data_IF_136334581463
#
_entry.id   IF_136334581463
#
_cell.length_a   1.000
_cell.length_b   1.000
_cell.length_c   1.000
_cell.angle_alpha   90.00
_cell.angle_beta   90.00
_cell.angle_gamma   90.00
#
_symmetry.space_group_name_H-M   'P 1'
#
loop_
_entity.id
_entity.type
_entity.pdbx_description
1 polymer ?
#
# COMPACT_ATOMS: atom_id res chain seq x y z
N UNK A 1 19.25 12.03 12.78
CA UNK A 1 20.89 11.37 12.24
C UNK A 1 20.84 12.15 10.69
N UNK A 2 22.05 12.11 9.80
CA UNK A 2 21.85 12.86 8.28
C UNK A 2 23.26 10.98 8.36
N UNK A 3 22.37 10.18 7.15
CA UNK A 3 23.31 8.70 7.05
C UNK A 3 24.28 8.91 5.93
N UNK A 4 23.68 9.78 5.08
CA UNK A 4 24.29 9.33 3.96
C UNK A 4 25.54 10.39 3.44
N UNK A 5 25.62 11.77 4.71
CA UNK A 5 26.85 12.67 4.66
C UNK A 5 26.97 12.84 2.90
N UNK A 6 26.34 13.42 2.53
CA UNK A 6 26.67 13.71 0.54
C UNK A 6 26.86 14.53 0.16
N UNK A 7 27.30 16.05 0.76
CA UNK A 7 27.09 17.33 0.22
C UNK A 7 26.99 16.95 -1.70
N UNK A 8 26.44 18.34 -2.14
CA UNK A 8 26.73 18.16 -3.29
C UNK A 8 25.67 16.92 -4.67
N UNK A 9 24.67 16.16 -3.64
CA UNK A 9 23.82 14.98 -3.68
C UNK A 9 22.59 15.23 -3.14
N UNK A 10 21.50 14.69 -4.57
CA UNK A 10 20.26 14.94 -4.40
C UNK A 10 19.79 13.79 -3.90
N UNK A 11 19.04 13.46 -2.80
CA UNK A 11 18.83 12.37 -2.13
C UNK A 11 17.67 11.94 -1.81
N UNK A 12 16.66 11.21 -2.10
CA UNK A 12 14.94 10.86 -1.85
C UNK A 12 14.16 9.58 -1.86
N UNK A 13 13.04 9.86 -1.73
CA UNK A 13 12.50 8.73 -1.77
C UNK A 13 13.32 7.06 -0.52
N UNK A 14 13.58 7.89 0.52
CA UNK A 14 14.21 6.44 1.20
C UNK A 14 13.23 6.03 1.38
N UNK A 15 13.42 4.55 1.71
CA UNK A 15 12.38 3.45 2.17
C UNK A 15 12.97 2.31 2.83
N UNK A 16 12.77 2.10 3.82
CA UNK A 16 13.05 0.94 5.03
C UNK A 16 12.76 -0.84 4.04
N UNK A 17 13.54 -1.36 4.05
CA UNK A 17 13.24 -2.57 4.12
C UNK A 17 12.49 -3.35 5.38
N UNK A 18 11.02 -4.25 4.42
CA UNK A 18 10.57 -4.74 5.84
C UNK A 18 11.17 -5.78 6.77
N UNK A 19 12.52 -6.42 6.35
CA UNK A 19 13.30 -6.71 7.41
C UNK A 19 14.03 -5.64 8.38
N UNK A 20 14.11 -4.48 8.26
CA UNK A 20 13.93 -3.40 9.17
C UNK A 20 15.85 -3.10 8.73
N UNK A 21 16.56 -3.81 8.32
CA UNK A 21 18.05 -3.64 7.94
C UNK A 21 18.61 -2.69 7.58
N UNK A 22 17.87 -2.73 6.68
CA UNK A 22 18.18 -1.64 5.26
C UNK A 22 16.96 -0.64 4.82
N UNK A 23 17.95 0.84 4.32
CA UNK A 23 17.95 1.86 3.88
C UNK A 23 17.91 1.84 2.33
N UNK A 24 16.76 1.42 1.51
CA UNK A 24 17.00 2.03 -0.28
C UNK A 24 16.65 3.49 -0.39
N UNK A 25 17.63 3.89 -1.59
CA UNK A 25 17.00 5.39 -1.53
C UNK A 25 17.61 5.87 -3.11
N UNK A 26 17.22 6.96 -3.67
CA UNK A 26 17.35 7.48 -4.62
C UNK A 26 18.76 8.47 -4.39
N UNK A 27 19.58 8.34 -5.40
CA UNK A 27 20.64 9.54 -5.14
C UNK A 27 21.36 9.70 -6.97
N UNK A 28 21.92 10.79 -7.30
CA UNK A 28 22.20 11.49 -8.28
C UNK A 28 23.85 11.46 -8.14
N UNK A 29 24.48 11.06 -6.79
CA UNK A 29 25.88 11.29 -6.39
C UNK A 29 26.60 10.66 -7.84
N UNK A 30 26.15 10.20 -8.54
CA UNK A 30 26.93 9.13 -10.05
C UNK A 30 26.91 10.01 -11.19
N UNK A 31 25.99 11.17 -11.27
CA UNK A 31 25.73 12.05 -12.55
C UNK A 31 23.83 11.67 -12.61
N UNK A 32 23.77 10.74 -12.86
CA UNK A 32 22.58 10.06 -12.92
C UNK A 32 21.42 9.76 -11.89
N UNK A 33 20.11 9.47 -11.71
CA UNK A 33 19.77 8.90 -10.62
C UNK A 33 19.65 7.40 -10.72
N UNK A 34 20.50 7.09 -9.58
CA UNK A 34 20.76 5.16 -9.05
C UNK A 34 20.61 5.26 -7.83
N UNK A 35 19.41 3.81 -7.86
CA UNK A 35 19.71 3.59 -6.36
C UNK A 35 19.97 3.05 -5.41
N UNK A 36 20.43 3.26 -4.50
CA UNK A 36 21.76 3.00 -3.60
C UNK A 36 20.84 2.78 -2.04
N UNK A 37 21.67 1.76 -1.49
CA UNK A 37 21.38 1.13 0.10
C UNK A 37 22.30 1.45 1.08
N UNK A 38 21.88 1.60 1.99
CA UNK A 38 22.33 1.00 3.30
C UNK A 38 21.84 0.67 4.46
N UNK A 39 22.85 0.04 5.47
CA UNK A 39 22.76 -0.69 6.43
C UNK A 39 22.18 0.02 7.52
N UNK A 40 20.65 -0.22 8.19
CA UNK A 40 20.17 0.47 9.15
C UNK A 40 21.10 0.68 10.38
N UNK A 41 22.39 -0.05 10.48
CA UNK A 41 23.29 0.16 11.41
C UNK A 41 24.37 1.15 11.20
N UNK A 42 24.37 1.69 9.77
CA UNK A 42 25.39 2.26 9.44
C UNK A 42 26.49 1.25 8.51
N UNK A 43 27.23 1.87 7.87
CA UNK A 43 28.46 1.39 7.00
C UNK A 43 28.52 2.31 5.34
N UNK A 44 29.73 1.73 4.46
CA UNK A 44 29.60 2.25 3.28
C UNK A 44 28.19 1.91 2.53
N UNK A 45 27.41 3.26 2.01
CA UNK A 45 26.53 3.15 1.01
C UNK A 45 26.49 1.40 -0.18
N UNK A 46 25.67 1.04 -0.86
CA UNK A 46 26.28 0.01 -1.52
C UNK A 46 24.95 0.66 -2.88
N UNK A 47 25.83 0.47 -4.28
CA UNK A 47 25.44 1.35 -5.26
C UNK A 47 24.33 -0.25 -5.88
N UNK A 48 23.02 0.12 -5.96
CA UNK A 48 22.51 -1.35 -6.72
C UNK A 48 22.28 -1.50 -7.70
N UNK A 49 21.74 -0.17 -8.78
CA UNK A 49 21.55 0.11 -10.21
C UNK A 49 22.69 1.09 -10.76
N UNK A 50 23.42 0.99 -11.96
CA UNK A 50 24.13 1.84 -12.95
C UNK A 50 23.55 1.68 -14.09
N UNK A 51 24.11 2.64 -14.66
CA UNK A 51 23.51 2.92 -16.37
C UNK A 51 22.33 3.20 -16.55
N UNK A 52 21.67 4.07 -15.51
CA UNK A 52 20.87 4.33 -15.15
C UNK A 52 19.94 5.61 -16.56
N UNK A 53 19.13 5.49 -17.33
CA UNK A 53 18.87 6.32 -18.38
C UNK A 53 17.60 7.40 -18.14
N UNK A 54 17.21 7.09 -16.91
CA UNK A 54 16.13 8.68 -16.98
C UNK A 54 15.88 8.34 -15.34
N UNK A 55 15.18 9.91 -15.46
CA UNK A 55 14.77 9.89 -13.77
C UNK A 55 13.93 8.87 -13.14
N UNK A 56 14.37 8.47 -11.68
CA UNK A 56 13.66 7.45 -11.37
C UNK A 56 12.81 8.27 -10.32
N UNK A 57 11.23 7.53 -9.92
CA UNK A 57 10.42 8.39 -9.25
C UNK A 57 9.79 8.20 -8.22
N UNK A 58 9.75 6.77 -7.54
CA UNK A 58 9.30 6.08 -6.72
C UNK A 58 9.87 4.77 -6.18
N UNK A 59 10.24 4.15 -5.12
CA UNK A 59 11.00 2.79 -4.55
C UNK A 59 9.40 2.05 -3.77
N UNK A 60 9.76 1.10 -3.98
CA UNK A 60 9.19 0.42 -3.50
C UNK A 60 10.23 -1.24 -2.86
N UNK A 61 10.00 -1.78 -2.11
CA UNK A 61 10.73 -2.80 -1.44
C UNK A 61 9.49 -3.76 -1.35
N UNK A 62 9.98 -5.21 -2.31
CA UNK A 62 9.15 -6.43 -1.84
C UNK A 62 9.30 -6.92 -0.54
N UNK A 63 7.76 -7.34 -0.24
CA UNK A 63 7.93 -7.84 1.49
C UNK A 63 8.70 -8.66 1.80
N UNK A 64 9.44 -9.46 0.87
CA UNK A 64 10.52 -10.72 1.20
C UNK A 64 11.82 -9.95 1.31
N UNK A 65 11.35 -8.52 1.35
CA UNK A 65 13.12 -7.77 1.38
C UNK A 65 14.14 -8.36 -0.16
N UNK A 66 13.72 -8.83 -1.08
CA UNK A 66 14.55 -9.41 -1.75
C UNK A 66 14.68 -8.34 -3.28
N UNK A 67 13.84 -7.88 -3.20
CA UNK A 67 13.87 -6.90 -4.30
C UNK A 67 13.34 -5.49 -4.09
N UNK A 68 13.17 -4.46 -5.42
CA UNK A 68 13.20 -3.24 -5.52
C UNK A 68 12.07 -3.10 -6.34
N UNK A 69 11.02 -2.40 -6.52
CA UNK A 69 10.12 -1.95 -7.61
C UNK A 69 10.77 -0.44 -7.65
N UNK A 70 10.82 -0.10 -8.76
CA UNK A 70 10.77 1.59 -9.00
C UNK A 70 10.25 2.05 -10.32
N UNK A 71 9.33 3.05 -10.44
CA UNK A 71 8.80 3.58 -11.71
C UNK A 71 9.72 4.82 -11.73
N UNK A 72 9.50 5.13 -13.30
CA UNK A 72 10.72 6.29 -14.10
C UNK A 72 9.91 6.98 -14.83
N UNK A 73 10.53 7.76 -15.60
CA UNK A 73 10.27 9.36 -16.81
C UNK A 73 10.02 8.04 -18.05
N UNK A 74 10.14 7.19 -18.36
CA UNK A 74 10.14 6.23 -19.38
C UNK A 74 9.07 5.45 -19.08
N UNK A 75 8.06 5.72 -18.28
CA UNK A 75 6.83 5.16 -17.71
C UNK A 75 6.88 3.79 -18.18
N UNK A 76 7.84 3.29 -17.07
CA UNK A 76 8.26 1.82 -16.87
C UNK A 76 8.34 1.21 -15.43
N UNK A 77 7.93 0.40 -15.01
CA UNK A 77 8.16 -0.52 -13.90
C UNK A 77 9.29 -1.57 -14.19
N UNK A 78 10.24 -1.21 -13.34
CA UNK A 78 11.68 -1.81 -13.26
C UNK A 78 11.77 -2.64 -11.69
N UNK A 79 12.27 -3.86 -11.62
CA UNK A 79 12.57 -5.07 -11.15
C UNK A 79 14.06 -4.77 -10.42
N UNK A 80 14.68 -5.07 -9.62
CA UNK A 80 15.99 -4.66 -8.77
C UNK A 80 16.23 -6.02 -7.95
N UNK A 81 17.03 -7.13 -8.59
CA UNK A 81 17.30 -7.90 -7.32
C UNK A 81 18.24 -7.06 -6.40
N UNK A 82 18.36 -7.09 -5.40
CA UNK A 82 19.07 -6.55 -4.46
C UNK A 82 20.53 -7.56 -4.33
N UNK A 83 20.45 -8.74 -4.08
CA UNK A 83 21.67 -9.45 -3.93
C UNK A 83 22.47 -9.47 -5.15
N UNK A 84 22.00 -9.79 -6.24
CA UNK A 84 22.40 -9.93 -7.85
C UNK A 84 22.92 -8.52 -8.44
N UNK A 85 22.05 -7.45 -7.86
CA UNK A 85 22.47 -6.14 -8.20
C UNK A 85 22.32 -5.96 -10.12
N UNK A 86 20.97 -6.62 -10.72
CA UNK A 86 20.36 -6.78 -11.18
C UNK A 86 19.53 -6.26 -11.62
N UNK A 87 19.15 -5.42 -13.10
CA UNK A 87 17.80 -4.73 -13.16
C UNK A 87 17.05 -5.31 -14.33
N UNK A 88 16.01 -5.75 -14.30
CA UNK A 88 14.79 -5.88 -15.34
C UNK A 88 13.90 -5.15 -15.44
N UNK A 89 13.18 -4.85 -16.75
CA UNK A 89 12.09 -4.25 -17.42
C UNK A 89 11.03 -4.89 -16.98
N UNK A 90 10.19 -4.44 -16.00
CA UNK A 90 8.92 -5.68 -15.85
C UNK A 90 7.60 -5.35 -16.82
N UNK A 91 7.93 -3.85 -17.10
CA UNK A 91 6.36 -3.25 -18.07
C UNK A 91 7.11 -1.87 -18.29
N UNK A 92 6.72 -1.74 -20.07
CA UNK A 92 6.28 -0.72 -20.45
C UNK A 92 5.14 0.38 -20.80
N UNK A 93 4.96 1.46 -20.11
CA UNK A 93 3.29 1.96 -20.76
C UNK A 93 3.63 3.03 -21.58
N UNK A 94 3.47 2.48 -23.00
CA UNK A 94 3.70 3.68 -23.82
C UNK A 94 2.86 4.98 -23.73
N UNK A 95 1.63 4.78 -23.28
CA UNK A 95 0.21 5.20 -23.03
C UNK A 95 0.21 6.54 -21.99
N UNK A 96 0.62 6.31 -20.95
CA UNK A 96 1.38 7.00 -19.91
C UNK A 96 1.82 6.44 -18.53
N UNK A 97 1.45 7.11 -17.37
CA UNK A 97 2.59 6.90 -16.13
C UNK A 97 1.87 5.50 -15.29
N UNK A 98 2.68 4.86 -14.59
CA UNK A 98 2.09 3.70 -13.61
C UNK A 98 2.23 4.67 -12.34
N UNK A 99 0.69 4.29 -11.86
CA UNK A 99 0.36 4.98 -10.67
C UNK A 99 0.52 3.94 -9.49
N UNK A 100 0.06 3.82 -8.11
CA UNK A 100 -0.06 2.94 -7.08
C UNK A 100 0.94 1.79 -7.36
N UNK A 101 1.68 1.80 -7.22
CA UNK A 101 1.96 0.09 -7.53
C UNK A 101 2.37 0.00 -6.31
N UNK A 102 2.04 -1.53 -6.23
CA UNK A 102 1.99 -2.19 -4.69
C UNK A 102 2.16 -3.87 -5.20
N UNK A 103 3.12 -4.31 -3.71
CA UNK A 103 2.99 -5.69 -3.85
C UNK A 103 2.33 -6.61 -3.06
N UNK A 104 2.03 -7.66 -3.52
CA UNK A 104 1.05 -8.97 -3.09
C UNK A 104 1.88 -9.32 -1.42
N UNK A 105 1.68 -10.25 -0.46
CA UNK A 105 2.41 -10.39 0.64
C UNK A 105 3.17 -11.54 0.53
N UNK A 106 2.95 -11.99 -1.07
CA UNK A 106 3.83 -12.93 -1.25
C UNK A 106 5.08 -12.56 -2.15
N UNK A 107 5.02 -11.30 -2.41
CA UNK A 107 6.09 -11.05 -3.26
C UNK A 107 6.68 -11.22 -4.64
N UNK A 108 5.25 -12.23 -5.07
CA UNK A 108 5.31 -12.42 -6.31
C UNK A 108 4.75 -11.67 -7.59
N UNK A 109 2.79 -11.26 -6.77
CA UNK A 109 2.49 -10.65 -7.10
C UNK A 109 2.77 -9.20 -7.30
N UNK A 110 2.06 -8.02 -8.20
CA UNK A 110 2.01 -7.05 -7.64
C UNK A 110 1.30 -6.13 -8.87
N UNK A 111 0.72 -5.46 -7.95
CA UNK A 111 -0.64 -4.68 -8.45
C UNK A 111 -0.45 -3.29 -9.26
N UNK A 112 -0.67 -2.55 -9.75
CA UNK A 112 -0.58 -0.98 -9.83
C UNK A 112 -2.08 -0.36 -10.89
N UNK A 113 -1.88 0.91 -11.07
CA UNK A 113 -2.94 1.98 -11.83
C UNK A 113 -2.19 2.27 -13.23
N UNK A 114 -2.60 2.02 -14.51
CA UNK A 114 -2.00 2.76 -15.71
C UNK A 114 -3.63 3.33 -16.77
N UNK A 115 -3.24 4.62 -17.32
CA UNK A 115 -4.28 4.46 -18.70
C UNK A 115 -4.41 3.69 -19.16
N UNK A 116 -5.54 3.46 -19.84
CA UNK A 116 -6.30 2.68 -20.63
C UNK A 116 -6.12 3.47 -22.24
N UNK A 117 -6.08 2.96 -23.35
CA UNK A 117 -6.58 3.76 -24.59
C UNK A 117 -7.66 5.11 -24.32
N UNK A 118 -8.54 4.95 -24.06
CA UNK A 118 -9.56 5.96 -23.38
C UNK A 118 -8.94 6.93 -22.02
N UNK A 119 -8.06 6.67 -22.04
CA UNK A 119 -7.44 7.86 -20.70
C UNK A 119 -8.35 7.50 -19.14
N UNK A 120 -8.85 6.57 -19.36
CA UNK A 120 -9.41 5.85 -18.08
C UNK A 120 -8.49 5.27 -17.91
N UNK A 121 -8.51 5.30 -15.99
CA UNK A 121 -7.34 4.54 -15.59
C UNK A 121 -7.82 3.20 -14.43
N UNK A 122 -7.23 2.00 -14.83
CA UNK A 122 -7.84 1.09 -14.88
C UNK A 122 -6.67 0.35 -13.85
N UNK A 123 -7.25 -0.92 -12.71
CA UNK A 123 -6.31 -1.59 -11.62
C UNK A 123 -5.75 -2.86 -12.33
N UNK A 124 -4.80 -3.19 -12.13
CA UNK A 124 -3.96 -4.60 -13.13
C UNK A 124 -3.06 -5.11 -11.90
N UNK A 125 -3.15 -6.10 -12.26
CA UNK A 125 -2.12 -7.56 -11.40
C UNK A 125 -1.45 -8.02 -12.95
N UNK A 126 -0.19 -7.81 -12.28
CA UNK A 126 1.11 -8.46 -12.93
C UNK A 126 1.58 -9.76 -11.73
N UNK A 127 1.63 -10.95 -12.91
CA UNK A 127 2.74 -11.79 -12.43
C UNK A 127 3.98 -11.77 -12.15
N UNK A 128 4.65 -11.65 -11.76
CA UNK A 128 6.19 -11.25 -11.47
C UNK A 128 7.04 -12.94 -12.21
N UNK A 129 6.79 -14.10 -12.00
CA UNK A 129 6.87 -15.13 -12.13
C UNK A 129 6.56 -15.42 -13.87
N UNK A 130 5.08 -15.02 -13.98
CA UNK A 130 4.94 -15.71 -15.10
C UNK A 130 4.84 -14.31 -16.55
N UNK A 131 5.41 -13.31 -16.33
CA UNK A 131 5.59 -12.02 -16.46
C UNK A 131 4.27 -11.95 -17.46
N UNK A 132 2.92 -12.14 -16.88
CA UNK A 132 1.49 -11.38 -17.41
C UNK A 132 0.52 -10.56 -16.91
N UNK A 133 0.23 -9.75 -17.72
CA UNK A 133 -0.90 -8.72 -16.91
C UNK A 133 -2.29 -9.19 -17.00
N UNK A 134 -3.24 -9.16 -15.96
CA UNK A 134 -4.39 -9.12 -15.75
C UNK A 134 -5.02 -7.66 -15.39
N UNK A 135 -6.42 -7.41 -16.22
CA UNK A 135 -7.07 -6.15 -15.81
C UNK A 135 -8.03 -7.12 -14.72
N UNK A 136 -7.99 -6.07 -13.40
CA UNK A 136 -8.85 -5.78 -12.69
C UNK A 136 -10.09 -4.94 -12.71
N UNK A 137 -10.23 -3.85 -13.06
CA UNK A 137 -11.30 -3.41 -13.36
C UNK A 137 -11.49 -2.66 -14.87
N UNK A 138 -12.76 -2.72 -14.87
CA UNK A 138 -13.30 -2.25 -16.78
C UNK A 138 -12.21 -0.75 -16.88
N UNK A 139 -12.43 -0.35 -18.43
CA UNK A 139 -12.32 0.61 -18.65
C UNK A 139 -13.51 1.74 -19.00
N UNK A 140 -14.01 1.50 -18.14
CA UNK A 140 -15.53 2.45 -18.46
C UNK A 140 -15.49 3.31 -17.13
N UNK A 141 -14.72 3.34 -16.07
CA UNK A 141 -14.61 3.88 -14.52
C UNK A 141 -12.91 4.38 -14.58
N UNK A 142 -12.68 5.76 -13.63
CA UNK A 142 -11.57 5.97 -13.14
C UNK A 142 -11.53 4.96 -11.95
N UNK A 143 -10.24 3.97 -11.70
CA UNK A 143 -10.03 3.21 -10.73
C UNK A 143 -8.22 3.21 -10.34
N UNK A 144 -8.34 3.57 -9.15
CA UNK A 144 -7.47 3.98 -8.17
C UNK A 144 -6.90 3.25 -6.88
N UNK A 145 -5.79 3.28 -6.93
CA UNK A 145 -4.80 3.04 -4.83
C UNK A 145 -5.47 1.44 -5.23
N UNK A 146 -5.09 0.55 -5.89
CA UNK A 146 -5.11 -0.68 -5.44
C UNK A 146 -4.24 -1.13 -4.36
N UNK A 147 -4.59 -1.83 -3.24
CA UNK A 147 -3.79 -2.25 -2.32
C UNK A 147 -4.28 -3.15 -1.79
N UNK A 148 -3.83 -4.47 -1.70
CA UNK A 148 -3.33 -5.84 -1.01
C UNK A 148 -3.79 -5.53 0.56
N UNK A 149 -4.90 -6.82 0.88
CA UNK A 149 -4.87 -6.89 2.14
C UNK A 149 -3.81 -7.62 2.63
N UNK A 150 -3.26 -7.91 3.77
CA UNK A 150 -1.76 -8.21 4.40
C UNK A 150 -1.99 -10.11 4.61
N UNK A 151 -3.39 -10.31 4.41
CA UNK A 151 -3.28 -11.63 4.52
C UNK A 151 -3.78 -12.20 3.53
N UNK A 152 -3.96 -11.68 2.21
CA UNK A 152 -3.52 -12.03 0.86
C UNK A 152 -5.01 -12.56 0.44
N UNK A 153 -6.29 -12.16 1.14
CA UNK A 153 -7.41 -12.32 0.48
C UNK A 153 -8.39 -11.45 -0.49
N UNK A 154 -7.87 -10.32 -0.02
CA UNK A 154 -8.78 -8.77 -0.96
C UNK A 154 -7.66 -8.30 -1.68
N UNK A 155 -7.97 -7.29 -2.52
CA UNK A 155 -7.65 -6.23 -3.66
C UNK A 155 -8.43 -5.19 -3.02
N UNK A 156 -8.46 -4.38 -2.75
CA UNK A 156 -8.71 -3.22 -2.29
C UNK A 156 -8.69 -1.87 -3.22
N UNK A 157 -9.43 -1.41 -3.90
CA UNK A 157 -9.50 0.01 -4.85
C UNK A 157 -10.52 1.09 -4.76
N UNK A 158 -9.93 2.70 -5.33
CA UNK A 158 -11.09 3.10 -5.38
C UNK A 158 -11.55 2.97 -6.59
N UNK A 159 -12.59 3.73 -6.85
CA UNK A 159 -13.06 3.83 -8.34
C UNK A 159 -14.32 4.25 -8.06
N UNK A 160 -14.40 5.20 -9.52
CA UNK A 160 -15.11 6.38 -9.57
C UNK A 160 -16.48 5.98 -10.27
N UNK A 161 -17.02 4.59 -9.97
CA UNK A 161 -18.47 4.06 -10.40
C UNK A 161 -19.81 4.35 -9.86
N UNK A 162 -19.51 5.41 -8.94
CA UNK A 162 -20.71 5.53 -7.86
C UNK A 162 -21.95 6.80 -8.39
N UNK A 163 -22.69 6.59 -9.28
CA UNK A 163 -23.61 7.87 -10.08
C UNK A 163 -24.87 7.97 -9.21
N UNK A 164 -25.09 8.64 -8.29
CA UNK A 164 -25.42 9.40 -7.79
C UNK A 164 -26.19 10.60 -7.80
N UNK A 165 -27.19 10.71 -8.82
CA UNK A 165 -27.70 12.33 -9.52
C UNK A 165 -28.02 13.28 -8.17
N UNK A 166 -27.51 14.21 -8.03
CA UNK A 166 -28.43 15.37 -7.20
C UNK A 166 -29.01 16.37 -8.52
N UNK A 167 -30.08 16.47 -7.86
CA UNK A 167 -31.12 18.00 -8.69
C UNK A 167 -30.49 19.16 -8.52
N UNK A 168 -29.97 20.08 -9.10
CA UNK A 168 -29.46 21.47 -9.15
C UNK A 168 -30.90 22.10 -9.24
N UNK A 169 -31.02 23.09 -7.93
CA UNK A 169 -32.10 23.84 -7.60
C UNK A 169 -32.51 24.75 -8.95
N UNK A 170 -31.64 25.02 -9.82
CA UNK A 170 -31.60 26.55 -10.41
C UNK A 170 -32.02 25.99 -12.11
N UNK A 171 -31.39 25.14 -12.38
CA UNK A 171 -31.55 24.39 -14.08
C UNK A 171 -31.81 23.21 -14.41
N UNK A 172 -32.43 22.36 -12.92
CA UNK A 172 -33.26 21.06 -13.06
C UNK A 172 -32.74 20.37 -13.78
N UNK A 173 -31.06 20.61 -13.92
CA UNK A 173 -30.05 19.56 -14.24
C UNK A 173 -29.54 18.68 -13.24
N UNK A 174 -29.45 17.07 -13.79
CA UNK A 174 -28.83 16.41 -12.71
C UNK A 174 -27.35 17.00 -12.75
N UNK A 175 -27.16 16.79 -11.26
CA UNK A 175 -25.43 17.09 -11.12
C UNK A 175 -24.93 15.42 -10.38
N UNK A 176 -23.21 14.96 -10.41
CA UNK A 176 -22.76 14.11 -9.67
C UNK A 176 -21.52 14.91 -9.14
N UNK A 177 -22.23 15.06 -7.43
CA UNK A 177 -21.21 15.90 -6.87
C UNK A 177 -20.02 15.01 -6.04
N UNK A 178 -20.40 13.73 -6.31
CA UNK A 178 -18.96 12.98 -5.43
C UNK A 178 -19.62 11.50 -6.69
N UNK A 179 -18.54 10.55 -7.19
CA UNK A 179 -18.25 9.57 -7.95
C UNK A 179 -18.12 8.40 -7.09
N UNK A 180 -16.78 8.47 -6.47
CA UNK A 180 -16.04 7.61 -5.55
C UNK A 180 -16.62 6.73 -4.42
N UNK A 181 -16.04 5.81 -4.77
CA UNK A 181 -16.78 4.62 -3.79
C UNK A 181 -15.26 3.36 -3.24
N UNK A 182 -15.13 2.95 -1.98
CA UNK A 182 -14.02 1.95 -1.92
C UNK A 182 -15.05 0.43 -2.41
N UNK A 183 -14.35 -0.41 -2.97
CA UNK A 183 -14.14 -1.64 -3.95
C UNK A 183 -13.10 -2.25 -3.49
N UNK A 184 -13.72 -3.88 -3.30
CA UNK A 184 -12.55 -4.78 -3.04
C UNK A 184 -13.02 -5.89 -4.20
N UNK A 185 -12.34 -6.83 -4.41
CA UNK A 185 -12.18 -8.44 -4.75
C UNK A 185 -11.69 -9.31 -4.33
N UNK A 186 -12.74 -10.39 -4.15
CA UNK A 186 -12.00 -11.04 -3.43
C UNK A 186 -10.40 -12.05 -4.49
N UNK A 187 -9.46 -12.51 -4.22
CA UNK A 187 -8.55 -12.95 -4.96
C UNK A 187 -8.40 -14.26 -5.54
N UNK A 188 -8.98 -15.23 -4.05
CA UNK A 188 -9.74 -16.30 -4.55
C UNK A 188 -11.32 -16.63 -4.69
N UNK A 189 -11.36 -17.62 -6.02
CA UNK A 189 -13.20 -17.52 -6.49
C UNK A 189 -13.65 -18.08 -5.36
N UNK A 190 -13.07 -19.21 -4.05
CA UNK A 190 -13.67 -19.64 -3.46
C UNK A 190 -13.91 -19.01 -2.04
N UNK A 191 -13.25 -18.04 -2.32
CA UNK A 191 -13.42 -17.02 -0.95
C UNK A 191 -14.95 -16.38 -0.70
N UNK A 192 -15.92 -16.79 0.17
CA UNK A 192 -16.95 -16.33 0.67
C UNK A 192 -16.77 -14.38 0.48
N UNK A 193 -17.60 -13.72 -0.20
CA UNK A 193 -17.38 -12.22 -0.10
C UNK A 193 -18.39 -11.83 1.61
N UNK A 194 -17.41 -11.28 2.28
CA UNK A 194 -18.10 -10.40 3.60
C UNK A 194 -19.70 -10.49 3.57
N UNK A 195 -19.87 -9.88 2.27
CA UNK A 195 -21.29 -8.82 2.27
C UNK A 195 -22.41 -10.08 1.73
N UNK A 196 -21.63 -11.45 1.75
CA UNK A 196 -23.25 -12.35 1.40
C UNK A 196 -23.91 -12.42 2.60
N UNK A 197 -25.24 -12.55 1.85
CA UNK A 197 -26.52 -12.50 2.76
C UNK A 197 -26.38 -13.61 4.06
N UNK A 198 -26.36 -13.45 4.91
CA UNK A 198 -26.11 -14.79 5.92
C UNK A 198 -27.63 -15.57 5.59
N UNK A 199 -27.37 -16.87 5.60
CA UNK A 199 -28.83 -17.55 5.81
C UNK A 199 -28.62 -18.38 6.56
N UNK A 200 -30.30 -17.35 7.22
CA UNK A 200 -30.07 -17.90 8.94
C UNK A 200 -30.40 -19.16 8.81
N UNK A 201 -30.47 -20.32 7.55
CA UNK A 201 -31.03 -21.55 7.72
C UNK A 201 -29.66 -22.47 8.02
N UNK A 202 -28.65 -22.24 7.81
CA UNK A 202 -26.83 -23.33 7.91
C UNK A 202 -27.27 -22.46 9.35
N UNK A 203 -26.95 -21.65 10.20
CA UNK A 203 -26.83 -21.34 11.42
C UNK A 203 -27.47 -22.63 12.58
N UNK A 204 -28.89 -23.20 11.99
CA UNK A 204 -29.71 -24.19 13.16
C UNK A 204 -29.14 -25.42 12.73
N UNK A 205 -28.13 -25.67 11.82
CA UNK A 205 -27.19 -27.03 11.75
C UNK A 205 -26.25 -26.94 12.21
N UNK A 206 -25.39 -25.97 12.74
CA UNK A 206 -24.38 -26.12 13.86
C UNK A 206 -24.46 -26.05 15.37
N UNK A 207 -25.54 -25.75 15.48
CA UNK A 207 -25.98 -26.03 16.80
C UNK A 207 -26.73 -27.07 17.95
N UNK A 208 -26.69 -27.89 16.53
CA UNK A 208 -27.50 -29.55 17.27
C UNK A 208 -25.88 -30.09 17.49
N UNK A 209 -24.62 -30.15 17.66
CA UNK A 209 -23.74 -30.95 18.09
C UNK A 209 -23.42 -31.02 19.23
N UNK A 210 -23.03 -29.76 19.59
CA UNK A 210 -22.58 -29.62 20.88
C UNK A 210 -23.58 -29.62 22.48
N UNK A 211 -23.88 -30.58 22.36
CA UNK A 211 -24.82 -31.79 23.99
C UNK A 211 -24.19 -32.57 23.65
N UNK A 212 -23.12 -33.01 24.83
CA UNK A 212 -23.05 -34.23 26.24
C UNK A 212 -21.75 -34.81 25.61
N UNK A 213 -20.70 -34.19 26.51
CA UNK A 213 -20.15 -35.49 26.90
C UNK A 213 -19.40 -34.87 28.43
N UNK A 214 -20.21 -34.55 29.21
CA UNK A 214 -19.67 -34.68 30.79
C UNK A 214 -18.59 -35.84 30.98
N UNK A 215 -17.65 -34.82 32.23
CA UNK A 215 -16.66 -36.04 32.56
C UNK A 215 -14.97 -35.37 32.34
N UNK A 216 -15.43 -34.29 33.89
CA UNK A 216 -13.79 -34.34 34.71
C UNK A 216 -12.60 -34.28 34.08
N UNK A 217 -11.81 -33.08 34.87
CA UNK A 217 -10.66 -32.89 35.73
C UNK A 217 -9.71 -33.34 35.08
N UNK A 218 -8.66 -33.31 34.85
CA UNK A 218 -7.36 -32.49 36.04
C UNK A 218 -5.93 -31.96 35.26
N UNK A 219 -5.16 -30.90 35.63
CA UNK A 219 -4.38 -30.28 35.28
C UNK A 219 -3.06 -30.52 35.09
N UNK A 220 -1.69 -29.97 33.94
CA UNK A 220 -0.89 -29.34 34.08
C UNK A 220 -0.78 -28.22 33.31
N UNK A 221 0.06 -27.40 34.15
CA UNK A 221 1.17 -26.53 33.66
C UNK A 221 1.68 -26.28 32.09
N UNK A 222 1.59 -24.75 32.41
CA UNK A 222 2.32 -23.51 31.64
C UNK A 222 3.71 -24.50 31.13
N UNK A 223 4.13 -24.21 29.70
CA UNK A 223 5.52 -24.04 29.75
C UNK A 223 4.99 -22.75 28.48
N UNK A 224 6.35 -21.86 28.65
CA UNK A 224 6.50 -20.64 27.70
C UNK A 224 6.93 -21.36 26.62
N UNK A 225 6.55 -21.09 25.32
CA UNK A 225 7.31 -21.99 24.08
C UNK A 225 7.49 -20.48 22.82
N UNK A 226 8.68 -19.68 23.07
CA UNK A 226 8.88 -18.63 22.59
C UNK A 226 8.95 -19.21 21.01
N UNK A 227 7.75 -18.94 19.82
CA UNK A 227 8.18 -19.74 18.61
C UNK A 227 8.08 -18.19 17.81
N UNK A 228 8.99 -17.91 17.48
CA UNK A 228 9.29 -17.11 16.34
C UNK A 228 8.76 -17.73 15.38
N UNK A 229 7.65 -16.95 14.61
CA UNK A 229 6.64 -17.51 13.66
C UNK A 229 7.42 -16.22 12.21
N UNK A 230 8.26 -17.22 11.73
CA UNK A 230 8.81 -17.05 10.38
C UNK A 230 7.48 -17.21 9.76
N UNK A 231 6.50 -16.30 9.16
CA UNK A 231 5.84 -16.65 8.02
C UNK A 231 6.42 -16.98 7.23
N UNK A 232 6.03 -18.54 6.76
CA UNK A 232 6.23 -18.75 5.60
C UNK A 232 5.63 -18.21 4.04
N UNK A 233 6.27 -17.59 3.35
CA UNK A 233 5.40 -16.75 2.61
C UNK A 233 5.13 -18.25 1.21
N UNK A 234 3.82 -18.52 2.03
CA UNK A 234 2.67 -19.25 1.35
C UNK A 234 2.59 -18.22 -0.01
N UNK A 235 2.82 -18.90 -1.25
CA UNK A 235 2.38 -18.39 -2.67
C UNK A 235 0.57 -18.23 -2.67
N UNK A 236 0.22 -17.07 -3.18
CA UNK A 236 -0.95 -16.52 -3.06
C UNK A 236 -1.50 -17.19 -4.06
N UNK A 237 -3.15 -17.57 -4.06
CA UNK A 237 -3.98 -17.87 -4.78
C UNK A 237 -4.66 -16.97 -5.50
N UNK A 238 -4.47 -16.57 -6.68
CA UNK A 238 -5.02 -15.76 -7.49
C UNK A 238 -5.96 -16.11 -8.48
N UNK A 239 -7.13 -16.36 -8.55
CA UNK A 239 -8.15 -16.40 -9.75
C UNK A 239 -7.99 -15.48 -10.28
N UNK A 240 -7.76 -14.96 -11.55
CA UNK A 240 -7.38 -14.13 -12.53
C UNK A 240 -8.68 -14.25 -13.59
N UNK A 241 -9.43 -14.66 -13.66
CA UNK A 241 -10.65 -15.29 -14.44
C UNK A 241 -11.61 -14.12 -13.61
N UNK A 242 -12.52 -13.68 -14.89
CA UNK A 242 -14.19 -12.58 -14.14
C UNK A 242 -13.88 -12.10 -12.68
N UNK A 243 -12.45 -11.33 -12.13
CA UNK A 243 -12.12 -10.86 -11.53
C UNK A 243 -13.26 -9.55 -11.30
N UNK A 244 -13.90 -8.87 -12.61
CA UNK A 244 -14.93 -7.62 -12.20
C UNK A 244 -16.11 -8.67 -11.62
N UNK A 245 -16.65 -9.64 -12.28
CA UNK A 245 -17.35 -10.16 -11.30
C UNK A 245 -17.96 -9.94 -10.55
N UNK A 246 -16.76 -10.14 -9.43
CA UNK A 246 -16.20 -10.58 -7.73
C UNK A 246 -15.99 -9.20 -7.19
N UNK A 247 -16.02 -8.12 -7.77
CA UNK A 247 -15.95 -6.33 -7.07
C UNK A 247 -17.25 -6.16 -6.42
N UNK A 248 -16.93 -5.66 -5.30
CA UNK A 248 -18.24 -5.53 -4.21
C UNK A 248 -17.77 -4.39 -3.58
N UNK A 249 -18.79 -3.12 -3.46
CA UNK A 249 -18.87 -2.07 -3.32
C UNK A 249 -18.56 -2.12 -1.60
N UNK A 250 -17.82 -1.08 -0.67
CA UNK A 250 -18.11 -0.97 0.69
C UNK A 250 -19.70 0.07 0.94
N UNK A 251 -20.69 -0.75 1.78
CA UNK A 251 -21.84 0.33 2.05
C UNK A 251 -21.60 1.38 2.86
N UNK A 252 -20.81 2.42 1.91
CA UNK A 252 -20.13 3.21 2.18
C UNK A 252 -20.75 4.78 0.91
N UNK A 253 -21.14 6.09 1.23
CA UNK A 253 -21.72 7.17 0.79
C UNK A 253 -20.37 7.43 -0.55
N UNK A 254 -21.05 8.16 -1.70
CA UNK A 254 -19.53 8.12 -2.44
C UNK A 254 -19.51 9.67 -2.33
N UNK A 255 -17.81 9.61 -1.41
CA UNK A 255 -16.53 10.70 -1.62
C UNK A 255 -15.10 10.19 -2.40
N UNK A 256 -14.24 11.31 -2.03
CA UNK A 256 -12.98 10.84 -2.02
C UNK A 256 -12.05 10.26 -1.26
N UNK A 257 -11.72 8.97 -1.45
CA UNK A 257 -11.31 8.29 -0.38
C UNK A 257 -9.87 7.54 -1.10
N UNK A 258 -8.77 7.24 -0.15
CA UNK A 258 -7.51 7.43 -0.32
C UNK A 258 -6.64 6.85 0.92
N UNK A 259 -5.57 6.39 0.65
CA UNK A 259 -4.28 5.94 1.68
C UNK A 259 -5.37 4.71 2.78
N UNK A 260 -5.38 3.54 1.54
CA UNK A 260 -5.60 1.97 2.44
C UNK A 260 -4.69 1.41 2.84
N UNK A 261 -4.90 0.78 3.48
CA UNK A 261 -4.58 -0.26 4.95
C UNK A 261 -5.66 -1.35 4.85
N UNK A 262 -5.34 -3.13 4.64
CA UNK A 262 -6.33 -4.04 4.92
C UNK A 262 -5.76 -4.51 5.97
N UNK A 263 -5.64 -5.16 6.86
CA UNK A 263 -5.31 -6.41 7.41
C UNK A 263 -6.85 -7.51 7.66
N UNK A 264 -7.41 -7.88 6.39
CA UNK A 264 -8.18 -8.79 5.82
C UNK A 264 -9.24 -8.83 6.98
N UNK A 265 -9.73 -7.99 7.76
CA UNK A 265 -10.82 -7.98 8.71
C UNK A 265 -11.46 -6.65 8.77
N UNK A 266 -10.54 -5.46 8.62
CA UNK A 266 -10.77 -4.33 9.19
C UNK A 266 -10.15 -3.47 7.65
N UNK A 267 -10.91 -2.45 7.19
CA UNK A 267 -10.02 -1.59 6.10
C UNK A 267 -9.71 0.16 6.53
N UNK A 268 -8.43 0.60 6.53
CA UNK A 268 -8.70 1.42 7.58
C UNK A 268 -8.35 2.63 6.07
N UNK A 269 -8.62 3.75 5.96
CA UNK A 269 -8.56 4.72 4.46
C UNK A 269 -8.74 6.41 5.32
N UNK A 270 -8.36 6.97 4.54
CA UNK A 270 -8.76 8.70 4.65
C UNK A 270 -9.43 9.11 4.44
N UNK A 271 -11.10 9.76 4.57
CA UNK A 271 -11.41 10.75 4.13
C UNK A 271 -12.04 11.47 4.73
N UNK A 272 -12.72 12.61 4.24
CA UNK A 272 -13.61 13.66 4.94
C UNK A 272 -12.12 14.53 5.97
N UNK A 273 -11.14 14.31 6.00
CA UNK A 273 -10.10 14.76 6.57
C UNK A 273 -9.64 14.30 8.03
N UNK A 274 -10.07 12.71 7.89
CA UNK A 274 -9.85 12.06 9.21
C UNK A 274 -9.52 10.81 8.44
N UNK A 275 -8.68 9.41 9.59
CA UNK A 275 -8.63 8.59 9.06
C UNK A 275 -9.72 7.45 9.78
N UNK A 276 -10.45 6.41 8.55
CA UNK A 276 -11.57 5.85 9.21
C UNK A 276 -10.79 4.17 9.14
N UNK A 277 -11.90 3.62 10.10
CA UNK A 277 -11.93 2.02 9.80
C UNK A 277 -13.19 1.69 9.37
N UNK A 278 -13.16 0.64 8.30
CA UNK A 278 -14.20 -0.18 8.29
C UNK A 278 -14.14 -1.94 8.44
N UNK A 279 -14.82 -2.36 9.74
CA UNK A 279 -15.11 -3.63 9.79
C UNK A 279 -15.64 -4.34 8.82
N UNK A 280 -14.98 -5.29 8.18
CA UNK A 280 -15.52 -6.14 7.31
C UNK A 280 -16.59 -6.56 7.84
N UNK A 281 -16.69 -7.64 9.09
CA UNK A 281 -17.51 -8.71 9.85
C UNK A 281 -19.17 -7.31 10.42
N UNK A 282 -18.67 -6.85 10.95
CA UNK A 282 -19.97 -5.93 11.64
C UNK A 282 -20.37 -4.86 10.47
N UNK A 283 -19.93 -4.77 9.06
CA UNK A 283 -20.21 -3.57 8.44
C UNK A 283 -19.90 -2.08 8.89
N UNK A 284 -19.40 -2.14 9.71
CA UNK A 284 -19.40 -0.25 10.12
C UNK A 284 -18.00 0.00 9.96
N UNK A 285 -18.60 1.58 9.79
CA UNK A 285 -17.47 2.70 9.47
C UNK A 285 -16.96 2.87 11.02
N UNK A 286 -16.07 3.07 11.55
CA UNK A 286 -16.08 4.59 12.58
C UNK A 286 -14.73 5.36 12.03
N UNK A 287 -14.57 6.66 12.45
CA UNK A 287 -13.67 7.55 12.64
C UNK A 287 -12.58 7.36 13.61
N UNK A 288 -11.41 6.47 13.38
CA UNK A 288 -10.42 6.60 14.12
C UNK A 288 -9.24 7.09 14.93
N UNK A 289 -8.92 8.13 13.85
CA UNK A 289 -7.96 9.67 14.65
C UNK A 289 -8.87 10.72 13.42
N UNK A 290 -9.31 11.72 13.80
CA UNK A 290 -9.41 12.85 13.61
C UNK A 290 -8.48 13.66 12.88
N UNK A 291 -8.93 14.41 12.18
CA UNK A 291 -7.51 15.48 11.25
C UNK A 291 -6.18 15.08 10.96
N UNK A 292 -6.01 13.72 10.32
CA UNK A 292 -4.80 12.95 10.48
C UNK A 292 -4.77 11.97 9.35
N UNK A 293 -3.79 11.89 8.56
CA UNK A 293 -3.50 10.48 7.94
C UNK A 293 -2.67 9.71 8.52
N UNK A 294 -3.40 8.66 7.78
CA UNK A 294 -2.14 7.35 8.43
C UNK A 294 -1.61 6.31 7.60
N UNK A 295 -0.27 5.88 8.24
CA UNK A 295 0.36 5.15 6.92
C UNK A 295 0.88 4.03 8.40
N UNK A 296 1.07 2.94 7.02
CA UNK A 296 1.52 1.78 7.65
C UNK A 296 2.60 0.63 7.09
N UNK A 297 3.40 0.95 7.42
CA UNK A 297 4.43 -0.21 6.57
C UNK A 297 3.99 -1.94 6.45
N UNK A 298 3.73 -2.43 5.54
CA UNK A 298 3.32 -3.79 5.65
C UNK A 298 4.14 -4.63 6.66
N UNK A 299 3.37 -5.48 7.12
CA UNK A 299 3.80 -5.92 8.50
C UNK A 299 4.27 -5.70 10.01
N UNK A 300 4.08 -3.88 10.00
CA UNK A 300 4.32 -4.04 11.11
C UNK A 300 3.18 -3.64 11.79
N UNK A 301 2.99 -3.37 13.35
CA UNK A 301 1.88 -3.35 14.95
C UNK A 301 1.74 -1.69 14.67
N UNK A 302 2.73 -1.24 14.38
CA UNK A 302 2.34 0.33 14.62
C UNK A 302 2.04 0.99 13.29
N UNK A 303 1.51 2.08 13.42
CA UNK A 303 0.50 3.29 12.54
C UNK A 303 1.80 4.22 12.30
N UNK A 304 2.21 5.05 11.39
CA UNK A 304 2.17 6.42 11.27
C UNK A 304 1.36 7.51 11.19
N UNK A 305 1.37 8.57 11.77
CA UNK A 305 -0.04 9.77 11.51
C UNK A 305 1.01 10.84 11.91
N UNK A 306 -0.06 11.54 10.09
CA UNK A 306 0.25 12.78 10.17
C UNK A 306 -0.94 13.88 10.42
N UNK A 307 -0.72 14.64 11.58
CA UNK A 307 -1.70 15.95 11.74
C UNK A 307 -0.85 16.83 12.33
N UNK A 308 -1.90 17.83 11.72
CA UNK A 308 -1.51 20.00 11.95
C UNK A 308 0.09 19.91 11.89
N UNK A 309 0.81 19.39 10.95
CA UNK A 309 2.60 19.27 10.40
C UNK A 309 3.07 18.30 11.69
N UNK A 310 2.71 17.66 12.43
CA UNK A 310 3.30 16.87 13.54
C UNK A 310 3.41 15.27 12.88
N UNK A 311 4.01 14.36 13.55
CA UNK A 311 4.16 13.23 13.17
C UNK A 311 3.67 12.05 14.58
N UNK A 312 3.36 11.14 14.39
CA UNK A 312 2.95 10.61 15.79
C UNK A 312 2.98 9.05 15.47
N UNK A 313 3.50 8.14 16.20
CA UNK A 313 4.01 6.92 16.18
C UNK A 313 3.12 6.06 17.39
N UNK A 314 1.63 5.00 16.69
CA UNK A 314 1.24 4.68 17.66
C UNK A 314 0.60 2.95 17.20
N UNK A 315 -0.01 1.69 18.24
CA UNK A 315 -0.09 0.83 17.29
C UNK A 315 -1.20 1.32 16.26
N UNK A 316 -1.74 -0.13 15.53
CA UNK A 316 -2.71 0.14 14.57
C UNK A 316 -4.12 0.69 15.29
N UNK A 317 -4.95 1.80 15.02
CA UNK A 317 -6.21 1.77 16.27
C UNK A 317 -7.31 0.55 15.65
N UNK A 318 -7.54 0.33 16.35
CA UNK A 318 -9.22 -0.19 16.05
C UNK A 318 -10.20 0.46 16.62
N UNK A 319 -10.25 1.14 17.55
CA UNK A 319 -11.21 2.14 18.17
C UNK A 319 -10.69 3.28 17.39
N UNK A 320 -11.79 4.53 17.78
CA UNK A 320 -11.03 5.77 18.37
C UNK A 320 -10.18 6.58 18.88
N UNK A 321 -8.98 7.01 18.75
CA UNK A 321 -7.59 7.09 18.98
C UNK A 321 -7.53 8.82 19.03
N UNK A 322 -6.83 8.99 20.37
CA UNK A 322 -6.70 10.62 20.71
C UNK A 322 -5.20 10.66 20.78
N UNK A 323 -4.29 11.28 19.47
CA UNK A 323 -2.95 10.93 19.16
C UNK A 323 -1.95 12.43 20.14
N UNK A 324 -1.62 11.63 20.87
CA UNK A 324 -0.47 12.53 21.98
C UNK A 324 1.00 12.06 21.40
N UNK A 325 1.95 12.58 22.28
CA UNK A 325 3.38 12.26 22.11
C UNK A 325 3.70 12.25 20.74
N UNK A 326 4.01 13.53 19.91
CA UNK A 326 4.55 13.74 19.00
C UNK A 326 6.30 13.34 18.64
N UNK A 327 6.45 12.65 17.58
CA UNK A 327 7.99 13.03 17.05
C UNK A 327 8.65 13.80 17.23
N UNK A 328 9.45 13.94 18.33
CA UNK A 328 10.69 14.94 18.68
C UNK A 328 11.49 15.47 17.19
N UNK A 329 11.36 16.28 16.39
CA UNK A 329 12.07 16.48 15.17
C UNK A 329 12.85 17.74 15.41
N UNK A 330 13.20 18.35 16.82
CA UNK A 330 13.68 19.41 16.95
C UNK A 330 15.38 19.95 17.11
N UNK A 331 16.12 18.18 17.40
CA UNK A 331 17.25 18.08 16.46
C UNK A 331 17.29 17.97 15.33
N UNK A 332 16.57 18.09 14.65
CA UNK A 332 16.84 17.91 13.13
C UNK A 332 16.97 19.21 12.33
N UNK A 333 18.50 19.40 12.78
CA UNK A 333 19.30 20.77 11.99
C UNK A 333 20.10 20.69 11.16
N UNK A 334 19.96 21.15 9.68
CA UNK A 334 21.00 21.32 8.85
C UNK A 334 21.42 22.74 8.78
N UNK A 335 23.22 22.64 8.47
CA UNK A 335 23.64 23.90 8.68
C UNK A 335 24.00 23.77 7.21
N UNK A 336 23.78 25.05 6.18
CA UNK A 336 23.46 25.08 4.82
C UNK A 336 24.99 26.18 4.87
N UNK A 337 25.81 26.39 4.25
CA UNK A 337 26.75 27.44 3.76
C UNK A 337 26.79 27.83 2.61
N UNK A 338 25.88 28.89 2.55
CA UNK A 338 25.08 29.37 0.71
C UNK A 338 26.08 29.91 -0.10
N UNK A 339 27.28 29.96 0.40
CA UNK A 339 28.14 30.00 -0.46
C UNK A 339 29.09 28.88 -1.78
N UNK A 340 28.57 28.03 -1.27
CA UNK A 340 29.22 26.32 -1.51
C UNK A 340 27.59 25.78 -2.29
N UNK A 341 26.08 26.63 -1.31
CA UNK A 341 25.20 25.78 -2.35
C UNK A 341 24.89 26.59 -3.44
N UNK A 342 25.08 28.12 -4.00
CA UNK A 342 24.99 28.90 -4.75
C UNK A 342 25.81 28.58 -5.99
N UNK A 343 27.42 27.64 -5.82
CA UNK A 343 28.26 27.77 -6.52
C UNK A 343 27.85 26.34 -7.34
N UNK A 344 26.93 25.35 -6.27
CA UNK A 344 26.18 23.87 -6.48
C UNK A 344 25.20 24.30 -7.64
N UNK A 345 24.20 25.28 -7.36
CA UNK A 345 23.08 25.57 -8.06
C UNK A 345 23.24 25.94 -9.19
N UNK A 346 24.62 26.78 -9.59
CA UNK A 346 25.23 27.34 -10.41
C UNK A 346 25.87 26.37 -11.59
N UNK A 347 26.30 25.08 -11.07
CA UNK A 347 26.87 24.08 -12.16
C UNK A 347 25.61 23.16 -12.33
N UNK A 348 24.78 23.53 -11.74
CA UNK A 348 23.69 22.13 -12.14
C UNK A 348 22.64 23.05 -13.01
N UNK A 349 22.97 24.39 -12.75
CA UNK A 349 21.90 25.16 -13.92
C UNK A 349 22.47 25.24 -15.39
N UNK A 350 23.94 25.07 -14.83
CA UNK A 350 24.55 25.39 -16.62
C UNK A 350 24.80 24.12 -17.44
#
# INVERSE_FOLDING_TARGET
RNITRTPGANEREAVWSPDGKNIAYISDRTGETEIWMESAQGGEPIQLTQNNDTYIRSLQWSPDSKSILYTDRKNRIVLVDVAAKTKRVVMQNPEGEFWDVDYAPDSRWITYTKPASNEMSVVYLYDLVENKEYPVTEKWYNSSEPTFSTDGKYLIFCSNRDFNPVYGSLEWNHVYLRTGGIYFVTLDKTLPSPFLPKDAAVDAENDSEEAVTDGKAEGKKQTDGNTKDAKKNSTLKIDTEDMYARIVKLPLDADSYRNFYCDGERIWYYAKGATHMFDLKEQEDEVVAESASMDVTPGSKNALFYSKGKLFVTAIPTSKITLSDAVDLSNMVATVDYAQEWAQIFDEAW
#
